data_IF_336945350770
#
_entry.id   IF_336945350770
#
_cell.length_a   1.000
_cell.length_b   1.000
_cell.length_c   1.000
_cell.angle_alpha   90.00
_cell.angle_beta   90.00
_cell.angle_gamma   90.00
#
_symmetry.space_group_name_H-M   'P 1'
#
loop_
_entity.id
_entity.type
_entity.pdbx_description
1 polymer ?
#
# COMPACT_ATOMS: atom_id res chain seq x y z
N UNK A 1 -14.30 -8.76 7.79
CA UNK A 1 -15.14 -9.71 7.82
C UNK A 1 -14.95 -9.42 9.42
N UNK A 2 -15.77 -10.11 10.11
CA UNK A 2 -15.92 -10.05 12.01
C UNK A 2 -15.09 -11.82 12.40
N UNK A 3 -14.65 -11.75 12.86
CA UNK A 3 -13.99 -13.59 13.53
C UNK A 3 -15.16 -13.92 14.45
N UNK A 4 -15.28 -14.71 14.16
CA UNK A 4 -16.21 -15.64 14.88
C UNK A 4 -15.92 -16.71 14.98
N UNK A 5 -16.48 -17.59 16.53
CA UNK A 5 -15.40 -18.93 17.12
C UNK A 5 -16.69 -19.92 16.27
N UNK A 6 -16.26 -20.65 15.19
CA UNK A 6 -17.23 -22.06 15.50
C UNK A 6 -18.40 -21.68 14.16
N UNK A 7 -18.04 -20.51 13.36
CA UNK A 7 -19.54 -19.85 12.51
C UNK A 7 -17.85 -19.48 11.56
N UNK A 8 -18.96 -19.48 10.14
CA UNK A 8 -18.34 -18.53 8.86
C UNK A 8 -18.44 -16.88 9.25
N UNK A 9 -17.25 -16.34 9.33
CA UNK A 9 -16.63 -14.95 8.92
C UNK A 9 -18.47 -14.08 8.25
N UNK A 10 -18.96 -13.18 8.61
CA UNK A 10 -19.87 -12.58 8.23
C UNK A 10 -19.37 -11.02 7.26
N UNK A 11 -19.87 -10.79 6.11
CA UNK A 11 -19.33 -9.30 5.58
C UNK A 11 -19.78 -8.40 6.42
N UNK A 12 -19.00 -7.24 6.99
CA UNK A 12 -19.36 -6.13 7.57
C UNK A 12 -19.42 -4.81 6.62
N UNK A 13 -20.13 -4.81 5.74
CA UNK A 13 -19.81 -3.90 4.33
C UNK A 13 -18.59 -3.67 3.55
N UNK A 14 -18.45 -2.94 2.37
CA UNK A 14 -17.03 -2.47 1.69
C UNK A 14 -17.61 -0.82 1.32
N UNK A 15 -16.40 -0.70 0.54
CA UNK A 15 -16.25 1.04 0.59
C UNK A 15 -15.72 0.67 -1.45
N UNK A 16 -16.03 1.68 -2.62
CA UNK A 16 -15.31 1.68 -3.45
C UNK A 16 -15.19 3.05 -3.54
N UNK A 17 -13.60 3.87 -3.85
CA UNK A 17 -13.43 5.11 -4.31
C UNK A 17 -12.50 5.14 -5.84
N UNK A 18 -12.30 6.28 -6.12
CA UNK A 18 -12.16 6.88 -7.50
C UNK A 18 -10.36 6.94 -6.97
N UNK A 19 -9.17 6.29 -7.75
CA UNK A 19 -7.79 6.77 -7.85
C UNK A 19 -7.53 8.20 -7.87
N UNK A 20 -8.79 8.82 -9.05
CA UNK A 20 -8.10 10.04 -9.40
C UNK A 20 -7.87 11.16 -9.12
N UNK A 21 -9.19 10.85 -7.88
CA UNK A 21 -8.97 12.08 -6.99
C UNK A 21 -8.05 12.37 -6.43
N UNK A 22 -7.20 11.00 -5.55
CA UNK A 22 -6.31 11.01 -4.44
C UNK A 22 -4.79 11.73 -5.39
N UNK A 23 -4.96 10.90 -6.58
CA UNK A 23 -3.73 11.36 -6.95
C UNK A 23 -3.51 12.77 -7.20
N UNK A 24 -4.27 13.78 -7.70
CA UNK A 24 -4.56 14.90 -7.67
C UNK A 24 -4.46 15.61 -6.40
N UNK A 25 -5.10 15.15 -5.57
CA UNK A 25 -4.56 15.93 -3.97
C UNK A 25 -3.59 15.39 -3.21
N UNK A 26 -2.79 14.54 -3.56
CA UNK A 26 -1.77 14.05 -3.03
C UNK A 26 -1.88 13.04 -1.82
N UNK A 27 -2.71 13.69 -1.07
CA UNK A 27 -3.13 12.64 0.52
C UNK A 27 -4.52 12.92 0.91
N UNK A 28 -5.26 12.22 1.43
CA UNK A 28 -7.16 11.92 1.77
C UNK A 28 -7.16 11.56 3.53
N UNK A 29 -7.79 12.38 3.77
CA UNK A 29 -7.85 11.61 5.65
C UNK A 29 -9.50 12.01 5.89
N UNK A 30 -10.22 10.64 5.03
CA UNK A 30 -11.85 11.02 5.46
C UNK A 30 -11.76 9.56 5.80
N UNK A 31 -13.33 10.27 6.23
CA UNK A 31 -14.51 8.88 6.43
C UNK A 31 -15.53 8.69 6.33
N UNK A 32 -15.08 7.46 4.86
CA UNK A 32 -16.50 6.82 3.90
C UNK A 32 -17.50 5.96 4.35
N UNK A 33 -18.65 6.11 4.26
CA UNK A 33 -19.95 5.32 4.21
C UNK A 33 -19.78 3.85 3.75
N UNK A 34 -20.09 2.85 4.61
CA UNK A 34 -19.99 1.26 4.28
C UNK A 34 -21.06 1.17 3.39
N UNK A 35 -20.66 0.71 1.81
CA UNK A 35 -21.76 0.04 1.35
C UNK A 35 -22.78 -1.48 1.67
N UNK A 36 -23.53 -1.69 1.46
CA UNK A 36 -24.33 -3.18 1.35
C UNK A 36 -24.30 -3.70 3.02
N UNK A 37 -24.22 -2.25 4.14
CA UNK A 37 -24.70 -2.57 5.54
C UNK A 37 -25.45 -1.12 5.99
N UNK A 38 -26.48 -1.88 6.76
CA UNK A 38 -27.09 -0.20 7.25
C UNK A 38 -26.55 0.63 8.24
N UNK A 39 -25.22 0.42 8.58
CA UNK A 39 -24.51 1.20 9.34
C UNK A 39 -22.96 1.25 9.88
N UNK A 40 -22.73 2.51 9.09
CA UNK A 40 -21.21 2.15 9.51
C UNK A 40 -20.13 2.82 8.71
N UNK A 41 -18.90 3.38 9.21
CA UNK A 41 -18.43 4.43 8.53
C UNK A 41 -16.64 3.61 8.66
N UNK A 42 -15.54 4.03 7.63
CA UNK A 42 -14.54 3.57 7.23
C UNK A 42 -13.17 4.79 7.85
N UNK A 43 -12.62 4.73 8.51
CA UNK A 43 -11.88 5.84 8.63
C UNK A 43 -10.57 5.42 7.57
N UNK A 44 -10.09 6.40 6.56
CA UNK A 44 -8.87 5.70 5.65
C UNK A 44 -8.07 7.09 4.89
N UNK A 45 -6.62 6.61 5.75
CA UNK A 45 -5.88 7.66 5.63
C UNK A 45 -5.03 7.19 4.33
N UNK A 46 -5.05 7.60 3.23
CA UNK A 46 -3.88 7.37 2.20
C UNK A 46 -3.14 9.17 1.53
N UNK A 47 -2.10 8.26 0.95
CA UNK A 47 -1.10 9.34 0.48
C UNK A 47 -0.76 8.76 -0.81
N UNK A 48 -0.98 9.61 -1.97
CA UNK A 48 -0.10 9.34 -2.86
C UNK A 48 1.21 9.50 -3.23
N UNK A 49 1.79 8.48 -3.84
CA UNK A 49 3.59 8.49 -3.90
C UNK A 49 3.94 8.39 -5.33
N UNK A 50 4.77 9.73 -5.68
CA UNK A 50 5.63 9.69 -6.90
C UNK A 50 6.80 9.03 -6.83
N UNK A 51 6.90 8.73 -8.22
CA UNK A 51 8.19 7.59 -8.32
C UNK A 51 9.66 9.11 -8.83
N UNK A 52 10.30 9.67 -7.74
CA UNK A 52 11.54 10.50 -7.47
C UNK A 52 12.30 10.01 -8.31
N UNK A 53 13.24 10.44 -9.05
CA UNK A 53 14.51 9.78 -9.52
C UNK A 53 16.26 11.02 -8.90
N UNK A 54 15.41 11.55 -7.99
CA UNK A 54 16.35 12.35 -7.60
C UNK A 54 16.85 11.90 -5.72
N UNK A 55 18.13 11.53 -6.00
CA UNK A 55 18.41 10.73 -4.23
C UNK A 55 17.96 11.47 -2.73
N UNK A 56 17.80 12.93 -3.53
CA UNK A 56 17.56 14.06 -2.15
C UNK A 56 16.85 13.80 -1.40
N UNK A 57 15.33 13.30 -2.56
CA UNK A 57 14.05 12.54 -2.23
C UNK A 57 14.15 11.69 -1.19
N UNK A 58 15.13 10.39 -1.50
CA UNK A 58 15.01 9.78 -0.50
C UNK A 58 15.52 9.65 1.04
N UNK A 59 16.58 10.79 0.69
CA UNK A 59 17.08 10.85 1.82
C UNK A 59 15.54 11.95 3.27
N UNK A 60 14.96 12.81 2.45
CA UNK A 60 13.81 13.03 2.50
C UNK A 60 12.96 11.87 3.24
N UNK A 61 12.72 11.50 2.57
CA UNK A 61 11.79 10.21 2.65
C UNK A 61 11.95 9.66 4.02
N UNK A 62 13.13 8.48 3.86
CA UNK A 62 13.85 8.15 5.30
C UNK A 62 13.67 8.58 6.45
N UNK A 63 13.41 10.09 6.54
CA UNK A 63 13.64 11.19 7.40
C UNK A 63 11.95 11.28 8.13
N UNK A 64 11.34 11.18 7.21
CA UNK A 64 9.71 11.32 7.77
C UNK A 64 9.24 10.62 7.96
N UNK A 65 9.58 8.92 7.45
CA UNK A 65 9.37 7.68 7.71
C UNK A 65 10.02 6.75 8.83
N UNK A 66 10.91 7.99 9.47
CA UNK A 66 11.87 7.30 10.92
C UNK A 66 10.49 6.84 11.87
N UNK A 67 9.55 6.89 11.92
CA UNK A 67 8.68 6.52 13.06
C UNK A 67 7.48 5.68 12.90
N UNK A 68 7.64 5.28 11.20
CA UNK A 68 6.47 4.61 11.26
C UNK A 68 7.20 3.64 10.63
N UNK A 69 6.50 2.51 11.11
CA UNK A 69 7.00 1.13 11.18
C UNK A 69 6.12 0.36 10.23
N UNK A 70 7.47 -0.42 9.04
CA UNK A 70 6.89 -1.13 7.97
C UNK A 70 6.82 -0.17 6.43
N UNK A 71 7.22 1.14 6.99
CA UNK A 71 7.21 2.26 5.81
C UNK A 71 8.49 1.69 4.71
N UNK A 72 8.07 1.94 3.50
CA UNK A 72 8.70 1.80 2.23
C UNK A 72 9.25 2.96 1.59
N UNK A 73 10.27 3.48 1.43
CA UNK A 73 10.98 4.33 1.27
C UNK A 73 11.72 4.40 -0.33
N UNK A 74 11.54 3.34 -1.15
CA UNK A 74 11.75 2.99 -2.70
C UNK A 74 11.50 1.81 -2.99
N UNK A 75 11.31 2.18 -4.08
CA UNK A 75 10.94 0.73 -5.48
C UNK A 75 11.81 0.45 -6.63
N UNK A 76 12.37 -0.81 -6.20
CA UNK A 76 13.33 -1.22 -7.08
C UNK A 76 12.48 -2.17 -8.32
N UNK A 77 12.69 -1.70 -9.21
CA UNK A 77 13.03 -2.03 -10.89
C UNK A 77 13.89 -2.67 -11.80
N UNK A 78 13.55 -4.18 -11.66
CA UNK A 78 14.62 -4.97 -12.33
C UNK A 78 14.31 -5.40 -13.47
N UNK A 79 15.05 -5.17 -13.99
CA UNK A 79 15.24 -6.06 -15.72
C UNK A 79 15.79 -7.17 -15.79
N UNK A 80 15.86 -8.78 -15.72
CA UNK A 80 16.98 -9.50 -15.81
C UNK A 80 16.70 -10.30 -16.99
N UNK A 81 17.49 -10.21 -18.05
CA UNK A 81 17.62 -10.69 -19.27
C UNK A 81 17.92 -12.09 -19.45
N UNK A 82 18.86 -12.72 -18.75
CA UNK A 82 19.33 -14.20 -18.75
C UNK A 82 20.30 -14.15 -18.02
N UNK A 83 21.12 -15.17 -17.63
CA UNK A 83 22.11 -15.80 -17.15
C UNK A 83 22.95 -16.82 -18.02
N UNK A 84 24.03 -17.39 -18.07
CA UNK A 84 24.61 -18.66 -19.00
C UNK A 84 25.96 -18.98 -18.16
N UNK A 85 26.47 -20.28 -18.79
CA UNK A 85 27.55 -20.87 -18.18
C UNK A 85 27.74 -21.00 -16.66
N UNK A 86 26.88 -21.05 -15.72
CA UNK A 86 26.84 -20.78 -14.64
C UNK A 86 27.50 -21.93 -14.25
N UNK A 87 28.00 -22.35 -13.02
CA UNK A 87 28.87 -23.44 -12.83
C UNK A 87 27.96 -24.31 -12.13
N UNK A 88 28.30 -25.39 -12.27
CA UNK A 88 27.16 -26.83 -12.37
C UNK A 88 27.70 -26.80 -10.23
N UNK A 89 27.17 -26.70 -9.56
CA UNK A 89 27.53 -27.18 -8.31
C UNK A 89 27.23 -28.65 -7.86
N UNK A 90 28.77 -29.45 -8.02
CA UNK A 90 28.91 -30.52 -7.68
C UNK A 90 29.12 -31.18 -6.17
N UNK A 91 27.38 -31.66 -6.04
CA UNK A 91 27.75 -31.79 -4.77
C UNK A 91 27.52 -33.71 -4.82
#
# INVERSE_FOLDING_TARGET
>A
MDRDIGTRDDPLGNVSMELSEICNNGFDDVWLPLEDVQHGMLHVQLTWLWLANDPLELDRAIKLNSDVDGAHNAILMVFLDGAGNLPVSIW
#
